data_IF_338822289556
#
_entry.id   IF_338822289556
#
_cell.length_a   1.000
_cell.length_b   1.000
_cell.length_c   1.000
_cell.angle_alpha   90.00
_cell.angle_beta   90.00
_cell.angle_gamma   90.00
#
_symmetry.space_group_name_H-M   'P 1'
#
loop_
_entity.id
_entity.type
_entity.pdbx_description
1 polymer ?
#
# COMPACT_ATOMS: atom_id res chain seq x y z
N UNK A 1 -23.25 1.70 2.12
CA UNK A 1 -22.33 0.85 3.21
C UNK A 1 -22.75 -0.06 3.75
N UNK A 2 -24.01 -0.53 3.49
CA UNK A 2 -24.11 -1.96 4.28
C UNK A 2 -23.69 -3.05 2.94
N UNK A 3 -23.23 -2.85 2.64
CA UNK A 3 -22.30 -4.20 1.79
C UNK A 3 -21.06 -4.23 1.97
N UNK A 4 -20.45 -3.07 2.17
CA UNK A 4 -18.98 -2.86 3.17
C UNK A 4 -19.56 -3.35 4.49
N UNK A 5 -20.23 -3.25 5.20
CA UNK A 5 -20.42 -3.78 7.01
C UNK A 5 -20.51 -5.42 6.37
N UNK A 6 -20.70 -5.85 5.56
CA UNK A 6 -20.95 -7.32 5.41
C UNK A 6 -20.07 -7.90 4.57
N UNK A 7 -19.14 -7.21 3.91
CA UNK A 7 -17.75 -7.44 3.49
C UNK A 7 -16.63 -8.06 4.51
N UNK A 8 -16.72 -6.66 5.48
CA UNK A 8 -15.78 -6.51 6.44
C UNK A 8 -16.25 -7.46 7.32
N UNK A 9 -17.07 -7.76 7.51
CA UNK A 9 -17.86 -8.83 8.68
C UNK A 9 -17.15 -10.23 8.18
N UNK A 10 -17.57 -10.69 6.90
CA UNK A 10 -17.01 -11.71 6.23
C UNK A 10 -15.67 -11.78 6.17
N UNK A 11 -14.53 -10.89 6.12
CA UNK A 11 -13.14 -10.96 6.71
C UNK A 11 -12.54 -11.51 7.74
N UNK A 12 -13.32 -10.19 8.88
CA UNK A 12 -12.63 -10.71 10.00
C UNK A 12 -13.77 -12.47 10.78
N UNK A 13 -14.21 -13.03 10.12
CA UNK A 13 -15.11 -14.12 10.40
C UNK A 13 -14.16 -15.35 10.07
N UNK A 14 -13.52 -14.82 8.70
CA UNK A 14 -12.51 -16.24 8.25
C UNK A 14 -10.92 -15.62 8.51
N UNK A 15 -10.77 -14.57 9.19
CA UNK A 15 -9.36 -15.15 9.28
C UNK A 15 -8.44 -14.19 8.22
N UNK A 16 -9.27 -13.24 8.35
CA UNK A 16 -8.43 -12.23 7.51
C UNK A 16 -7.51 -11.43 8.35
N UNK A 17 -6.19 -11.27 8.11
CA UNK A 17 -4.82 -10.73 9.04
C UNK A 17 -5.03 -9.67 8.98
N UNK A 18 -5.14 -9.02 7.90
CA UNK A 18 -5.29 -6.94 7.89
C UNK A 18 -6.38 -6.92 6.67
N UNK A 19 -7.31 -5.90 7.09
CA UNK A 19 -7.95 -5.01 5.80
C UNK A 19 -7.10 -4.13 5.32
N UNK A 20 -7.59 -4.15 3.56
CA UNK A 20 -6.72 -3.22 2.70
C UNK A 20 -7.69 -2.62 2.01
N UNK A 21 -8.28 -1.10 2.61
CA UNK A 21 -8.88 -0.36 2.03
C UNK A 21 -8.60 0.98 1.17
N UNK A 22 -9.28 1.35 0.17
CA UNK A 22 -8.74 2.33 -0.66
C UNK A 22 -7.88 1.63 -2.22
N UNK A 23 -7.55 0.25 -2.06
CA UNK A 23 -6.30 -0.41 -3.07
C UNK A 23 -7.50 -0.13 -4.64
N UNK A 24 -6.70 -0.70 -5.32
CA UNK A 24 -6.83 -0.60 -7.14
C UNK A 24 -8.03 -1.23 -6.91
N UNK A 25 -8.20 -2.73 -6.70
CA UNK A 25 -9.92 -3.14 -6.73
C UNK A 25 -10.84 -2.62 -6.00
N UNK A 26 -10.27 -1.72 -4.84
CA UNK A 26 -12.00 -0.48 -4.43
C UNK A 26 -12.08 0.22 -5.14
N UNK A 27 -11.41 0.41 -6.09
CA UNK A 27 -11.81 1.25 -7.46
C UNK A 27 -11.81 3.52 -6.44
N UNK A 28 -10.49 3.43 -5.45
CA UNK A 28 -10.83 4.70 -4.65
C UNK A 28 -10.27 5.41 -5.98
N UNK A 29 -9.87 5.32 -7.50
CA UNK A 29 -9.18 6.11 -7.96
C UNK A 29 -10.50 7.17 -8.92
N UNK A 30 -11.76 6.51 -8.52
CA UNK A 30 -13.40 7.22 -8.78
C UNK A 30 -13.98 7.90 -7.95
N UNK A 31 -13.39 7.35 -6.68
CA UNK A 31 -14.13 8.37 -5.63
C UNK A 31 -13.97 9.65 -5.01
N UNK A 32 -14.69 10.37 -4.76
CA UNK A 32 -14.05 11.96 -4.38
C UNK A 32 -13.05 11.88 -2.90
N UNK A 33 -12.47 12.56 -2.83
CA UNK A 33 -11.94 12.54 -1.57
C UNK A 33 -12.96 12.46 -0.18
N UNK A 34 -13.32 13.30 -0.23
CA UNK A 34 -14.99 12.96 0.94
C UNK A 34 -15.16 11.56 1.30
N UNK A 35 -15.47 10.81 -0.04
CA UNK A 35 -15.66 9.67 0.14
C UNK A 35 -14.98 8.49 0.25
N UNK A 36 -13.20 8.97 0.11
CA UNK A 36 -12.61 8.22 0.47
C UNK A 36 -12.57 7.85 1.85
N UNK A 37 -12.21 9.17 2.69
CA UNK A 37 -12.30 9.47 4.05
C UNK A 37 -13.59 8.80 4.64
N UNK A 38 -15.13 8.80 4.34
CA UNK A 38 -16.19 8.32 5.04
C UNK A 38 -15.97 6.62 5.05
N UNK A 39 -15.04 5.93 3.29
CA UNK A 39 -14.89 4.74 3.46
C UNK A 39 -13.71 4.67 4.78
N UNK A 40 -12.80 4.82 4.92
CA UNK A 40 -11.70 5.01 5.93
C UNK A 40 -11.90 5.20 7.12
N UNK A 41 -12.56 5.99 7.59
CA UNK A 41 -13.50 5.85 8.64
C UNK A 41 -14.20 5.05 9.30
N UNK A 42 -15.35 4.27 7.89
CA UNK A 42 -16.41 3.41 8.22
C UNK A 42 -15.53 2.13 8.40
N UNK A 43 -14.45 2.19 8.04
CA UNK A 43 -13.44 0.37 7.90
C UNK A 43 -13.27 0.63 9.13
N UNK A 44 -12.20 1.69 9.72
CA UNK A 44 -11.97 1.86 10.96
C UNK A 44 -12.71 1.40 12.07
N UNK A 45 -13.84 2.04 12.01
CA UNK A 45 -14.98 2.30 13.43
C UNK A 45 -15.52 0.81 12.89
N UNK A 46 -15.50 0.07 12.31
CA UNK A 46 -16.44 -1.33 12.23
C UNK A 46 -15.19 -2.35 12.61
N UNK A 47 -13.69 -2.15 12.03
CA UNK A 47 -12.60 -3.26 12.44
C UNK A 47 -12.20 -3.49 13.71
N UNK A 48 -12.56 -2.24 14.60
CA UNK A 48 -12.34 -2.04 16.03
C UNK A 48 -11.38 -2.51 16.79
N UNK A 49 -10.32 -2.30 15.92
CA UNK A 49 -8.63 -2.80 15.86
C UNK A 49 -8.81 -4.77 16.39
N UNK A 50 -9.66 -5.05 15.71
CA UNK A 50 -9.73 -6.81 15.68
C UNK A 50 -8.64 -7.39 14.54
N UNK A 51 -8.00 -6.33 14.07
CA UNK A 51 -7.51 -6.64 13.02
C UNK A 51 -6.54 -5.07 12.48
N UNK A 52 -5.06 -4.94 11.89
CA UNK A 52 -4.67 -3.73 11.44
C UNK A 52 -5.41 -3.39 9.76
N UNK A 53 -5.60 -2.28 9.74
CA UNK A 53 -6.39 -1.29 8.42
C UNK A 53 -5.07 -0.15 8.20
N UNK A 54 -5.32 -0.97 6.56
CA UNK A 54 -4.49 -0.43 5.51
C UNK A 54 -4.53 0.39 5.18
N UNK A 55 -4.87 1.77 4.62
CA UNK A 55 -5.29 2.53 3.40
C UNK A 55 -4.60 3.13 2.54
N UNK A 56 -5.05 2.52 0.92
CA UNK A 56 -4.33 3.18 0.26
C UNK A 56 -4.26 4.70 0.18
N UNK A 57 -3.46 5.35 0.23
CA UNK A 57 -3.30 6.92 0.03
C UNK A 57 -2.46 7.32 -1.25
N UNK A 58 -1.96 6.19 -2.09
CA UNK A 58 -1.16 6.68 -2.72
C UNK A 58 -1.83 7.54 -3.83
N UNK A 59 -0.72 8.24 -4.46
CA UNK A 59 -1.24 9.10 -5.86
C UNK A 59 0.02 9.44 -6.83
N UNK A 60 -0.03 10.07 -8.19
CA UNK A 60 0.83 10.16 -9.03
C UNK A 60 1.47 11.78 -8.51
N UNK A 61 0.45 12.42 -7.53
CA UNK A 61 1.23 13.99 -6.99
C UNK A 61 1.34 13.05 -5.53
N UNK A 62 3.03 13.56 -5.32
CA UNK A 62 3.90 13.48 -3.98
C UNK A 62 2.55 14.51 -3.06
N UNK A 63 2.13 15.43 -3.34
CA UNK A 63 1.69 16.28 -2.44
C UNK A 63 0.53 15.94 -1.80
N UNK A 64 -0.70 15.56 -2.89
CA UNK A 64 -1.75 14.72 -2.66
C UNK A 64 -1.72 13.31 -1.82
N UNK A 65 -0.34 12.40 -1.78
CA UNK A 65 -0.19 11.65 -1.70
C UNK A 65 -0.07 11.72 -0.19
N UNK A 66 0.84 12.72 0.49
CA UNK A 66 1.43 13.00 1.48
C UNK A 66 -0.01 13.45 2.57
N UNK A 67 -1.16 14.70 1.81
CA UNK A 67 -1.99 14.65 2.56
C UNK A 67 -3.14 13.93 2.74
N UNK A 68 -3.58 13.06 1.68
CA UNK A 68 -4.27 11.75 2.08
C UNK A 68 -3.51 10.87 3.08
N UNK A 69 -2.17 10.51 2.85
CA UNK A 69 -1.31 9.69 4.12
C UNK A 69 -1.90 10.09 5.45
N UNK A 70 -1.40 11.33 5.83
CA UNK A 70 -1.53 12.30 6.78
C UNK A 70 -3.27 12.30 7.57
N UNK A 71 -4.14 12.44 6.61
CA UNK A 71 -5.83 12.31 7.10
C UNK A 71 -6.09 10.82 7.24
N UNK A 72 -5.48 10.13 6.50
CA UNK A 72 -5.80 8.57 6.99
C UNK A 72 -5.31 8.08 8.43
N UNK A 73 -3.97 8.86 8.47
CA UNK A 73 -3.18 8.33 10.15
C UNK A 73 -3.77 9.19 11.09
N UNK A 74 -4.86 10.37 10.96
CA UNK A 74 -5.39 10.94 11.64
C UNK A 74 -7.35 10.13 11.49
N UNK A 75 -7.76 9.14 10.75
CA UNK A 75 -8.77 8.60 11.03
C UNK A 75 -8.39 7.56 11.73
N UNK A 76 -7.38 7.12 11.54
CA UNK A 76 -7.29 5.51 12.94
C UNK A 76 -6.51 4.81 11.84
N UNK A 77 -6.02 4.62 10.60
CA UNK A 77 -5.81 3.69 10.14
C UNK A 77 -4.08 3.31 10.29
N UNK A 78 -3.71 1.91 10.81
CA UNK A 78 -2.94 1.49 11.51
C UNK A 78 -1.62 1.43 10.01
N UNK A 79 -1.77 1.38 9.07
CA UNK A 79 -0.94 1.62 7.86
C UNK A 79 -1.26 1.90 6.42
N UNK A 80 -0.06 2.12 5.52
CA UNK A 80 -0.73 3.24 4.22
C UNK A 80 0.10 1.93 3.47
N UNK A 81 -0.68 1.90 2.02
CA UNK A 81 -0.06 1.13 0.48
C UNK A 81 -0.17 2.44 0.04
N UNK A 82 1.02 2.73 -0.13
CA UNK A 82 1.80 3.82 -1.48
C UNK A 82 2.15 3.18 -2.72
N UNK A 83 1.75 3.67 -3.77
CA UNK A 83 1.36 3.09 -5.27
C UNK A 83 2.15 4.31 -6.08
N UNK A 84 3.30 3.83 -6.78
CA UNK A 84 4.29 4.51 -7.88
C UNK A 84 3.45 5.34 -8.56
N UNK A 85 4.08 7.10 -8.86
CA UNK A 85 3.24 7.30 -9.88
C UNK A 85 2.89 7.19 -10.72
N UNK A 86 1.85 6.79 -11.42
CA UNK A 86 1.15 6.55 -12.77
C UNK A 86 1.08 7.65 -13.46
N UNK A 87 0.64 7.41 -14.77
CA UNK A 87 0.94 8.22 -15.73
C UNK A 87 1.85 9.19 -16.16
N UNK A 88 2.52 10.13 -15.40
CA UNK A 88 3.66 11.08 -15.09
C UNK A 88 4.67 9.98 -15.13
N UNK A 89 5.04 9.29 -14.69
CA UNK A 89 6.54 8.40 -15.08
C UNK A 89 6.95 9.35 -13.74
N UNK A 90 7.78 8.63 -12.84
CA UNK A 90 9.45 9.56 -12.45
C UNK A 90 10.71 9.23 -13.01
N UNK A 91 11.58 9.68 -12.42
CA UNK A 91 13.15 9.00 -12.61
C UNK A 91 13.03 8.28 -11.31
N UNK A 92 14.44 8.20 -10.96
CA UNK A 92 14.56 6.85 -10.32
C UNK A 92 14.64 7.81 -8.56
N UNK A 93 15.57 8.92 -8.51
CA UNK A 93 15.43 9.90 -7.22
C UNK A 93 14.17 10.39 -7.31
N UNK A 94 13.62 10.53 -8.43
CA UNK A 94 12.01 11.62 -8.34
C UNK A 94 11.19 10.31 -7.42
N UNK A 95 11.43 9.12 -7.69
CA UNK A 95 10.73 7.80 -7.12
C UNK A 95 10.78 7.96 -5.62
N UNK A 96 12.03 7.61 -5.39
CA UNK A 96 12.58 7.53 -3.80
C UNK A 96 12.08 8.96 -3.43
N UNK A 97 12.32 10.18 -3.62
CA UNK A 97 12.19 11.29 -2.86
C UNK A 97 10.20 10.92 -2.37
N UNK A 98 9.37 10.43 -3.57
CA UNK A 98 8.16 10.43 -3.48
C UNK A 98 7.84 9.82 -2.23
N UNK A 99 8.03 8.52 -1.94
CA UNK A 99 7.76 7.58 -1.11
C UNK A 99 8.60 7.65 0.14
N UNK A 100 9.85 8.58 0.34
CA UNK A 100 10.49 9.23 1.02
C UNK A 100 9.49 9.95 1.73
N UNK A 101 9.57 11.22 1.45
CA UNK A 101 8.41 12.16 2.13
C UNK A 101 7.02 11.76 2.63
N UNK A 102 6.68 10.86 2.25
CA UNK A 102 5.77 10.77 2.88
C UNK A 102 5.93 9.87 4.03
N UNK A 103 6.59 8.85 4.02
CA UNK A 103 7.73 8.12 5.00
C UNK A 103 7.93 8.72 5.77
N UNK A 104 8.85 9.76 6.00
CA UNK A 104 9.51 10.61 6.52
C UNK A 104 8.10 11.71 7.58
N UNK A 105 6.67 11.95 6.92
CA UNK A 105 6.37 12.71 7.87
C UNK A 105 4.63 11.90 8.76
N UNK A 106 4.71 10.31 8.41
CA UNK A 106 3.40 9.71 8.94
C UNK A 106 4.34 9.25 10.18
N UNK A 107 3.80 8.61 10.94
CA UNK A 107 3.90 7.77 12.16
C UNK A 107 3.77 6.14 12.19
N UNK A 108 2.65 6.25 11.23
CA UNK A 108 2.53 4.82 10.95
C UNK A 108 2.80 4.26 9.77
N UNK A 109 3.51 2.17 9.70
CA UNK A 109 4.40 1.99 8.74
C UNK A 109 3.12 1.98 7.37
N UNK A 110 4.61 2.21 6.23
CA UNK A 110 3.95 2.12 4.77
C UNK A 110 4.18 1.16 4.03
N UNK A 111 3.46 0.46 3.18
CA UNK A 111 4.18 -0.61 2.76
C UNK A 111 4.29 -0.19 1.15
N UNK A 112 5.36 -0.18 0.42
CA UNK A 112 5.66 0.54 -1.16
C UNK A 112 4.22 -0.39 -1.99
N UNK A 113 4.08 -0.30 -3.20
CA UNK A 113 3.34 -0.55 -3.97
C UNK A 113 3.76 -0.81 -5.54
N UNK A 114 4.44 -2.06 -5.60
CA UNK A 114 4.78 -1.99 -7.25
C UNK A 114 3.79 -2.62 -8.39
N UNK A 115 3.30 -1.68 -9.23
CA UNK A 115 2.60 -2.98 -10.16
C UNK A 115 2.67 -1.87 -11.61
N UNK A 116 3.71 -1.80 -12.05
CA UNK A 116 4.18 -1.34 -13.37
C UNK A 116 3.37 -1.60 -14.47
N UNK A 117 2.40 -2.62 -14.48
CA UNK A 117 1.07 -2.56 -15.21
C UNK A 117 0.40 -1.86 -15.77
N UNK A 118 0.10 -1.03 -14.45
CA UNK A 118 -0.93 0.19 -14.28
C UNK A 118 -0.51 1.50 -14.39
N UNK A 119 0.64 1.24 -13.96
CA UNK A 119 1.20 2.82 -13.28
C UNK A 119 2.59 3.11 -14.57
N UNK A 120 2.83 2.18 -15.55
CA UNK A 120 3.89 2.10 -16.49
C UNK A 120 5.12 2.57 -16.11
N UNK A 121 5.42 2.51 -14.98
CA UNK A 121 6.38 2.85 -14.31
C UNK A 121 6.94 1.36 -12.96
N UNK A 122 7.84 1.13 -12.49
CA UNK A 122 8.52 0.18 -11.50
C UNK A 122 8.95 0.73 -10.63
N UNK A 123 9.65 0.48 -8.94
CA UNK A 123 10.43 0.55 -8.53
C UNK A 123 11.97 -0.47 -9.03
N UNK A 124 12.88 0.07 -9.29
CA UNK A 124 14.23 -0.14 -9.40
C UNK A 124 14.43 -1.02 -8.35
N UNK A 125 15.50 -2.25 -8.23
CA UNK A 125 15.84 -2.58 -7.42
C UNK A 125 16.87 -1.84 -6.43
N UNK A 126 17.69 -0.84 -6.51
CA UNK A 126 18.12 -0.13 -5.90
C UNK A 126 17.15 0.59 -5.08
N UNK A 127 15.76 1.32 -5.34
CA UNK A 127 15.44 2.09 -5.15
C UNK A 127 14.35 1.05 -3.70
N UNK A 128 14.00 -0.06 -4.23
CA UNK A 128 13.55 -1.03 -2.60
C UNK A 128 14.60 -1.05 -1.60
N UNK A 129 16.33 -1.39 -2.07
CA UNK A 129 16.82 -1.66 -1.30
C UNK A 129 17.11 0.00 0.21
N UNK A 130 17.04 1.04 -0.72
CA UNK A 130 17.45 2.36 -0.07
C UNK A 130 15.67 2.63 0.71
N UNK A 131 14.73 2.07 0.21
CA UNK A 131 13.97 2.24 0.90
C UNK A 131 13.58 1.46 1.91
N UNK A 132 13.97 0.13 1.72
CA UNK A 132 13.75 -0.79 2.80
C UNK A 132 14.84 -0.18 4.13
N UNK A 133 15.76 0.20 3.91
CA UNK A 133 16.56 1.11 4.82
C UNK A 133 15.42 2.09 6.17
N UNK A 134 14.54 2.53 5.37
CA UNK A 134 13.93 3.67 5.91
C UNK A 134 13.35 3.11 7.20
N UNK A 135 12.80 3.37 8.73
CA UNK A 135 12.41 2.71 9.64
C UNK A 135 10.69 2.72 9.83
N UNK A 136 10.34 3.53 8.97
CA UNK A 136 8.49 3.41 8.70
C UNK A 136 8.62 2.88 7.22
N UNK A 137 9.07 2.31 6.14
CA UNK A 137 8.96 1.32 5.72
C UNK A 137 9.26 -0.24 5.66
N UNK A 138 8.13 -0.99 5.86
CA UNK A 138 7.80 -2.32 6.58
C UNK A 138 7.42 -3.22 5.06
N UNK A 139 7.80 -2.62 4.34
CA UNK A 139 7.59 -3.60 3.18
C UNK A 139 6.80 -3.09 1.62
N UNK A 140 6.46 -4.49 0.84
CA UNK A 140 6.33 -3.83 -1.08
C UNK A 140 5.17 -5.06 -0.61
N UNK A 141 4.49 -4.31 -1.73
CA UNK A 141 3.25 -5.64 -2.12
C UNK A 141 3.36 -5.51 -3.72
N UNK A 142 4.16 -6.72 -4.26
CA UNK A 142 4.99 -7.03 -5.35
C UNK A 142 3.56 -7.50 -6.61
N UNK A 143 3.46 -6.62 -7.56
CA UNK A 143 2.19 -7.16 -8.68
C UNK A 143 2.78 -6.47 -10.00
N UNK A 144 3.90 -7.17 -9.99
CA UNK A 144 4.71 -6.80 -11.75
C UNK A 144 4.30 -8.09 -12.32
N UNK A 145 3.97 -9.02 -11.82
CA UNK A 145 4.20 -10.50 -12.61
C UNK A 145 5.36 -10.86 -12.66
N UNK A 146 6.47 -10.29 -12.60
CA UNK A 146 7.92 -10.70 -12.39
C UNK A 146 8.48 -11.52 -11.09
N UNK A 147 8.22 -12.83 -11.48
CA UNK A 147 9.08 -13.38 -10.48
C UNK A 147 10.76 -13.32 -10.17
N UNK A 148 11.25 -13.28 -11.45
CA UNK A 148 12.93 -12.42 -11.07
C UNK A 148 12.44 -11.72 -10.71
N UNK A 149 12.12 -10.05 -10.48
CA UNK A 149 12.49 -9.10 -10.03
C UNK A 149 11.87 -8.99 -8.36
N UNK A 150 11.01 -10.85 -7.91
CA UNK A 150 10.79 -10.89 -6.47
C UNK A 150 12.31 -11.22 -6.26
N UNK A 151 12.67 -12.21 -6.66
CA UNK A 151 13.63 -13.22 -6.67
C UNK A 151 14.96 -12.38 -6.28
N UNK A 152 15.14 -10.87 -6.94
CA UNK A 152 16.42 -10.11 -6.70
C UNK A 152 16.34 -9.13 -5.53
N UNK A 153 15.33 -8.90 -5.22
CA UNK A 153 14.67 -8.01 -3.75
C UNK A 153 14.76 -8.88 -2.33
N UNK A 154 14.45 -10.35 -3.20
CA UNK A 154 14.60 -11.12 -1.52
C UNK A 154 14.83 -11.35 -0.56
N UNK A 155 16.27 -10.87 -0.87
CA UNK A 155 17.57 -10.70 0.05
C UNK A 155 17.32 -9.78 1.37
N UNK A 156 16.43 -8.71 0.91
CA UNK A 156 15.88 -7.27 1.56
C UNK A 156 15.02 -8.25 2.45
N UNK A 157 14.14 -8.89 2.33
CA UNK A 157 13.17 -10.00 3.44
C UNK A 157 13.89 -9.95 4.74
N UNK A 158 13.19 -9.05 5.60
CA UNK A 158 13.36 -9.71 7.06
C UNK A 158 12.28 -9.59 7.97
N UNK A 159 12.05 -9.69 9.77
CA UNK A 159 11.23 -9.36 10.57
C UNK A 159 10.59 -7.98 10.07
N UNK A 160 11.21 -6.83 9.75
CA UNK A 160 10.99 -5.44 8.97
C UNK A 160 10.91 -5.06 8.33
N UNK A 161 11.06 -5.71 7.42
CA UNK A 161 10.40 -5.72 5.48
C UNK A 161 9.80 -6.86 5.12
N UNK A 162 8.76 -6.93 4.84
CA UNK A 162 7.68 -8.22 3.85
C UNK A 162 7.71 -7.51 2.65
N UNK A 163 7.33 -8.74 1.84
CA UNK A 163 6.66 -9.31 0.48
C UNK A 163 5.58 -9.21 0.56
N UNK A 164 4.29 -8.89 0.38
CA UNK A 164 2.65 -9.39 -0.09
C UNK A 164 2.81 -9.55 -1.91
N UNK A 165 1.90 -10.55 -1.67
CA UNK A 165 1.38 -11.05 -3.12
C UNK A 165 0.53 -10.26 -4.10
N UNK A 166 0.37 -9.26 -4.97
CA UNK A 166 -0.64 -8.24 -5.19
C UNK A 166 -1.04 -9.47 -6.45
N UNK A 167 -0.28 -10.30 -6.89
CA UNK A 167 -0.97 -11.04 -7.88
C UNK A 167 -1.08 -12.66 -7.58
N UNK A 168 -2.56 -13.24 -7.43
CA UNK A 168 -3.05 -14.09 -7.01
C UNK A 168 -2.41 -15.63 -7.50
N UNK A 169 -2.22 -14.84 -8.81
CA UNK A 169 -1.34 -16.41 -9.20
C UNK A 169 -0.19 -16.92 -9.45
N UNK A 170 0.71 -15.75 -8.74
CA UNK A 170 2.12 -15.78 -8.01
C UNK A 170 2.43 -15.71 -6.82
N UNK A 171 1.10 -16.32 -5.91
CA UNK A 171 1.47 -16.13 -4.53
C UNK A 171 2.34 -17.03 -4.11
N UNK A 172 1.92 -18.48 -4.91
CA UNK A 172 2.52 -19.54 -4.25
C UNK A 172 4.15 -19.49 -4.49
N UNK A 173 4.47 -19.06 -6.23
CA UNK A 173 5.78 -18.90 -6.34
C UNK A 173 6.52 -18.13 -5.52
N UNK A 174 5.95 -16.93 -4.62
CA UNK A 174 6.80 -15.95 -4.50
C UNK A 174 6.96 -16.53 -3.21
N UNK A 175 6.59 -17.24 -2.32
CA UNK A 175 6.25 -17.83 -0.80
C UNK A 175 6.95 -19.03 -1.24
N UNK A 176 7.82 -19.42 -2.01
CA UNK A 176 8.69 -20.78 -2.44
C UNK A 176 10.55 -20.18 -2.30
#
# INVERSE_FOLDING_TARGET
>A
FDALERLIDFHLQNGTDAILTLGTTGESATMTDDEDNSVVAAVVKQVAGRVPVIAGSGSNSTQTMLTKSLTYQGLGADGLLLITPYYNKSNEEGLYQHFKTVADAVDIPCILYNIPGRCGCGISERNVECLAAHPNIMGIKEASGNVAYAAKIAHLLSDDFRMYSGEDALTVPLMS
#
